data_IF_241752177894
#
_entry.id   IF_241752177894
#
_cell.length_a   1.000
_cell.length_b   1.000
_cell.length_c   1.000
_cell.angle_alpha   90.00
_cell.angle_beta   90.00
_cell.angle_gamma   90.00
#
_symmetry.space_group_name_H-M   'P 1'
#
loop_
_entity.id
_entity.type
_entity.pdbx_description
1 polymer ?
#
# COMPACT_ATOMS: atom_id res chain seq x y z
N UNK A 1 -65.27 -5.61 -21.98
CA UNK A 1 -63.76 -6.02 -22.29
C UNK A 1 -63.81 -4.43 -23.69
N UNK A 2 -63.11 -4.11 -23.80
CA UNK A 2 -62.61 -2.37 -23.50
C UNK A 2 -62.09 -1.57 -25.40
N UNK A 3 -62.45 -0.17 -25.14
CA UNK A 3 -61.37 1.06 -25.84
C UNK A 3 -61.12 0.73 -26.96
N UNK A 4 -60.76 2.05 -27.15
CA UNK A 4 -59.66 2.90 -27.97
C UNK A 4 -60.19 3.20 -29.53
N UNK A 5 -60.11 4.33 -29.91
CA UNK A 5 -59.28 5.49 -28.91
C UNK A 5 -59.08 6.73 -30.51
N UNK A 6 -60.60 7.87 -29.77
CA UNK A 6 -60.51 8.99 -30.67
C UNK A 6 -58.95 9.35 -30.11
N UNK A 7 -58.00 9.75 -30.97
CA UNK A 7 -56.70 10.87 -31.39
C UNK A 7 -56.64 11.22 -32.82
N UNK A 8 -57.95 11.79 -33.12
CA UNK A 8 -57.87 13.01 -34.35
C UNK A 8 -56.36 13.97 -33.85
N UNK A 9 -55.63 14.33 -35.37
CA UNK A 9 -55.23 15.37 -35.83
C UNK A 9 -54.98 16.26 -35.24
N UNK A 10 -53.38 15.82 -35.04
CA UNK A 10 -52.44 16.47 -34.36
C UNK A 10 -50.71 16.32 -34.87
N UNK A 11 -50.57 16.52 -35.42
CA UNK A 11 -48.83 17.24 -35.77
C UNK A 11 -48.50 17.37 -37.61
N UNK A 12 -49.16 18.10 -38.10
CA UNK A 12 -48.37 18.54 -39.19
C UNK A 12 -48.28 20.44 -38.95
N UNK A 13 -47.64 21.25 -38.22
CA UNK A 13 -47.39 22.95 -37.75
C UNK A 13 -46.05 22.45 -37.93
N UNK A 14 -45.31 23.05 -38.47
CA UNK A 14 -44.00 23.85 -38.82
C UNK A 14 -43.11 23.05 -37.21
N UNK A 15 -42.27 22.79 -37.89
CA UNK A 15 -40.67 22.62 -36.80
C UNK A 15 -39.76 24.16 -37.39
N UNK A 16 -39.90 24.54 -36.51
CA UNK A 16 -39.18 25.73 -36.36
C UNK A 16 -38.36 25.80 -35.53
N UNK A 17 -37.28 25.93 -35.64
CA UNK A 17 -35.77 26.06 -34.32
C UNK A 17 -36.39 26.45 -33.11
N UNK A 18 -36.29 26.31 -32.11
CA UNK A 18 -36.38 27.62 -31.07
C UNK A 18 -35.19 28.60 -31.31
N UNK A 19 -35.40 29.68 -31.11
CA UNK A 19 -34.43 30.43 -30.46
C UNK A 19 -33.36 30.57 -30.02
N UNK A 20 -32.24 30.90 -30.35
CA UNK A 20 -31.17 30.53 -29.55
C UNK A 20 -31.49 31.69 -28.21
N UNK A 21 -31.02 31.49 -26.75
CA UNK A 21 -31.15 32.36 -25.75
C UNK A 21 -30.27 33.79 -25.88
N UNK A 22 -30.11 34.57 -25.94
CA UNK A 22 -29.55 35.57 -25.72
C UNK A 22 -29.20 36.12 -24.49
N UNK A 23 -27.92 35.99 -24.02
CA UNK A 23 -27.23 36.25 -23.36
C UNK A 23 -27.05 37.94 -22.90
N UNK A 24 -27.77 38.85 -22.10
CA UNK A 24 -27.31 39.99 -21.88
C UNK A 24 -26.09 40.70 -21.51
N UNK A 25 -25.00 41.10 -21.86
CA UNK A 25 -23.75 41.53 -21.26
C UNK A 25 -23.97 42.27 -19.66
N UNK A 26 -23.42 41.57 -19.37
CA UNK A 26 -23.61 41.89 -17.63
C UNK A 26 -22.13 42.42 -17.61
N UNK A 27 -21.66 43.62 -18.34
CA UNK A 27 -20.45 44.44 -18.02
C UNK A 27 -20.33 44.55 -16.19
N UNK A 28 -20.88 43.66 -15.52
CA UNK A 28 -21.06 44.20 -13.97
C UNK A 28 -19.60 44.07 -13.10
N UNK A 29 -18.78 43.02 -13.87
CA UNK A 29 -17.74 42.47 -12.67
C UNK A 29 -16.42 42.22 -13.79
N UNK A 30 -16.10 43.59 -14.76
CA UNK A 30 -14.52 43.77 -14.89
C UNK A 30 -13.79 44.33 -13.20
N UNK A 31 -13.76 43.05 -12.76
CA UNK A 31 -12.60 43.55 -11.41
C UNK A 31 -10.97 44.52 -12.33
N UNK A 32 -11.10 45.27 -11.61
CA UNK A 32 -9.95 46.44 -11.78
C UNK A 32 -8.43 45.14 -12.19
N UNK A 33 -7.95 44.63 -12.97
CA UNK A 33 -6.81 44.33 -12.88
C UNK A 33 -5.83 45.23 -11.90
N UNK A 34 -5.80 45.04 -10.47
CA UNK A 34 -5.34 46.25 -9.58
C UNK A 34 -3.54 44.95 -10.15
N UNK A 35 -2.71 45.97 -10.31
CA UNK A 35 -1.48 45.67 -10.73
C UNK A 35 -0.76 45.35 -9.56
N UNK A 36 -0.57 43.83 -9.81
CA UNK A 36 0.17 43.17 -8.50
C UNK A 36 1.59 43.78 -8.22
N UNK A 37 1.36 44.90 -7.68
CA UNK A 37 2.54 45.89 -6.73
C UNK A 37 2.89 44.37 -5.80
N UNK A 38 2.87 43.36 -6.07
CA UNK A 38 3.68 42.04 -5.48
C UNK A 38 5.02 42.59 -5.19
N UNK A 39 4.88 43.40 -4.01
CA UNK A 39 5.91 44.14 -3.24
C UNK A 39 7.36 42.70 -3.43
N UNK A 40 8.40 43.55 -3.57
CA UNK A 40 9.56 42.64 -3.55
C UNK A 40 9.80 41.45 -2.36
N UNK A 41 9.55 40.69 -2.62
CA UNK A 41 10.13 39.36 -1.82
C UNK A 41 11.42 39.67 -1.41
N UNK A 42 12.06 40.30 -0.68
CA UNK A 42 13.56 39.95 -0.28
C UNK A 42 13.67 38.96 0.39
N UNK A 43 14.54 37.75 -0.32
CA UNK A 43 15.21 37.19 -0.37
C UNK A 43 15.95 37.40 0.99
N UNK A 44 15.94 36.71 1.64
CA UNK A 44 17.02 36.48 2.89
C UNK A 44 18.95 36.64 1.69
N UNK A 45 19.62 37.77 2.68
CA UNK A 45 20.69 37.40 2.20
C UNK A 45 21.56 36.14 2.29
N UNK A 46 21.08 34.91 3.13
CA UNK A 46 21.50 34.05 3.18
C UNK A 46 21.23 32.65 2.53
N UNK A 47 20.07 32.99 1.85
CA UNK A 47 20.03 32.14 0.53
C UNK A 47 21.02 31.60 -0.50
N UNK A 48 22.36 32.18 -0.86
CA UNK A 48 22.93 31.78 -1.96
C UNK A 48 23.77 30.67 -0.98
N UNK A 49 23.79 30.65 0.63
CA UNK A 49 24.85 29.51 0.92
C UNK A 49 23.70 28.56 1.47
N UNK A 50 22.82 28.59 1.69
CA UNK A 50 21.63 27.49 2.07
C UNK A 50 22.35 26.04 1.30
N UNK A 51 22.07 25.17 1.65
CA UNK A 51 22.13 23.81 1.05
C UNK A 51 21.04 23.31 0.39
N UNK A 52 20.15 23.81 0.83
CA UNK A 52 18.67 23.47 0.40
C UNK A 52 17.78 24.46 -0.22
N UNK A 53 17.62 24.78 -1.51
CA UNK A 53 17.40 26.08 -1.61
C UNK A 53 15.63 26.45 -2.24
N UNK A 54 15.17 24.71 -2.51
CA UNK A 54 13.70 24.51 -2.59
C UNK A 54 13.31 23.40 -2.11
N UNK A 55 12.00 24.05 -1.44
CA UNK A 55 11.19 22.50 -0.70
C UNK A 55 11.10 21.31 -1.47
N UNK A 56 11.18 21.27 -2.77
CA UNK A 56 11.54 20.10 -3.80
C UNK A 56 12.54 19.51 -4.13
N UNK A 57 14.39 20.29 -3.70
CA UNK A 57 15.50 19.94 -3.56
C UNK A 57 15.22 18.79 -1.96
N UNK A 58 14.51 19.50 -0.74
CA UNK A 58 14.83 18.33 0.45
C UNK A 58 13.71 17.57 0.26
N UNK A 59 12.85 17.50 -0.33
CA UNK A 59 12.16 16.22 -0.99
C UNK A 59 12.31 15.00 -1.46
N UNK A 60 13.60 15.94 -2.63
CA UNK A 60 14.30 14.83 -3.46
C UNK A 60 15.27 13.81 -1.99
N UNK A 61 16.12 15.02 -1.75
CA UNK A 61 17.31 14.51 -0.53
C UNK A 61 16.32 13.21 0.80
N UNK A 62 15.34 13.58 0.85
CA UNK A 62 14.49 12.97 1.83
C UNK A 62 14.21 11.67 1.08
N UNK A 63 14.31 11.28 0.29
CA UNK A 63 13.40 10.08 -0.97
C UNK A 63 14.67 9.78 -1.36
N UNK A 64 15.81 10.00 -1.27
CA UNK A 64 17.53 10.04 -1.85
C UNK A 64 17.93 8.46 -0.59
N UNK A 65 18.14 9.26 0.62
CA UNK A 65 18.06 9.34 1.66
C UNK A 65 17.65 7.95 2.19
N UNK A 66 16.27 7.55 2.39
CA UNK A 66 15.26 6.68 2.33
C UNK A 66 15.68 5.47 1.72
N UNK A 67 16.01 5.72 0.33
CA UNK A 67 16.36 4.88 -0.40
C UNK A 67 18.00 4.17 -0.09
N UNK A 68 18.44 4.85 -0.04
CA UNK A 68 20.36 4.91 0.30
C UNK A 68 20.16 3.96 1.86
N UNK A 69 19.37 4.28 2.92
CA UNK A 69 19.18 3.27 3.79
C UNK A 69 18.42 2.05 3.75
N UNK A 70 17.45 2.18 3.12
CA UNK A 70 16.88 0.69 2.43
C UNK A 70 18.07 -0.51 1.86
N UNK A 71 18.89 0.58 0.94
CA UNK A 71 19.65 -0.37 0.43
C UNK A 71 20.34 -1.20 1.19
N UNK A 72 21.00 -0.16 2.15
CA UNK A 72 22.27 -0.68 3.21
C UNK A 72 21.76 -1.08 4.05
N UNK A 73 20.27 -1.18 4.53
CA UNK A 73 19.67 -2.39 5.43
C UNK A 73 19.78 -3.59 4.88
N UNK A 74 18.76 -3.91 3.54
CA UNK A 74 18.97 -4.75 2.59
C UNK A 74 20.45 -5.59 2.73
N UNK A 75 21.47 -5.05 2.21
CA UNK A 75 22.78 -5.03 1.96
C UNK A 75 23.50 -6.05 2.87
N UNK A 76 23.19 -5.11 4.43
CA UNK A 76 23.43 -5.84 5.58
C UNK A 76 22.83 -7.10 6.14
N UNK A 77 21.63 -6.75 6.39
CA UNK A 77 21.00 -8.41 6.11
C UNK A 77 21.24 -9.34 5.26
N UNK A 78 21.66 -9.67 3.65
CA UNK A 78 21.86 -10.13 3.36
C UNK A 78 23.63 -10.73 3.67
N UNK A 79 24.28 -9.42 4.64
CA UNK A 79 25.80 -9.61 4.89
C UNK A 79 25.58 -10.66 6.07
N UNK A 80 24.61 -10.27 7.12
CA UNK A 80 24.92 -11.39 8.02
C UNK A 80 23.71 -12.48 7.74
N UNK A 81 23.13 -12.79 6.83
CA UNK A 81 22.27 -13.98 6.53
C UNK A 81 23.66 -14.91 5.81
N UNK A 82 24.98 -14.11 5.01
CA UNK A 82 25.88 -14.73 4.60
C UNK A 82 27.05 -15.49 5.83
N UNK A 83 27.27 -14.35 6.54
CA UNK A 83 28.31 -14.30 8.15
C UNK A 83 27.43 -15.78 8.81
N UNK A 84 26.18 -15.45 8.71
CA UNK A 84 25.27 -16.78 10.06
C UNK A 84 25.69 -18.52 9.63
N UNK A 85 26.42 -18.48 8.77
CA UNK A 85 26.70 -19.88 8.34
C UNK A 85 27.85 -20.51 9.14
N UNK A 86 27.95 -19.95 9.98
CA UNK A 86 28.98 -20.72 10.83
C UNK A 86 28.87 -20.62 12.09
N UNK A 87 27.76 -20.83 12.72
CA UNK A 87 27.72 -21.34 14.10
C UNK A 87 26.75 -22.62 14.31
N UNK A 88 27.55 -23.56 13.86
CA UNK A 88 26.91 -24.85 13.65
C UNK A 88 26.50 -25.73 14.80
N UNK A 89 26.84 -25.34 15.75
CA UNK A 89 26.25 -26.22 16.93
C UNK A 89 25.00 -25.87 17.63
N UNK A 90 24.24 -25.15 17.79
CA UNK A 90 23.40 -24.69 18.18
C UNK A 90 21.81 -24.43 17.10
N UNK A 91 22.21 -24.46 15.95
CA UNK A 91 21.07 -24.25 14.84
C UNK A 91 20.95 -25.37 14.68
N UNK A 92 22.00 -26.40 14.38
CA UNK A 92 22.03 -27.74 13.63
C UNK A 92 21.09 -29.09 14.75
N UNK A 93 21.36 -28.46 16.33
CA UNK A 93 20.79 -29.58 17.79
C UNK A 93 19.09 -28.85 17.23
N UNK A 94 18.71 -27.55 17.18
CA UNK A 94 17.33 -27.26 16.53
C UNK A 94 16.79 -28.28 15.69
N UNK A 95 17.42 -28.62 14.36
CA UNK A 95 17.24 -29.89 13.24
C UNK A 95 17.63 -31.01 13.43
N UNK A 96 17.49 -31.77 14.63
CA UNK A 96 17.68 -32.76 15.12
C UNK A 96 15.98 -33.51 15.09
N UNK A 97 15.12 -32.47 15.31
CA UNK A 97 13.79 -33.06 15.06
C UNK A 97 12.98 -32.65 14.07
N UNK A 98 13.40 -32.95 12.57
CA UNK A 98 12.80 -32.01 11.32
C UNK A 98 11.40 -31.60 11.42
N UNK A 99 10.38 -32.14 12.13
CA UNK A 99 9.23 -31.74 11.63
C UNK A 99 8.88 -30.46 12.95
N UNK A 100 9.83 -30.27 13.96
CA UNK A 100 9.27 -29.12 14.79
C UNK A 100 10.30 -27.79 14.05
N UNK A 101 11.54 -28.09 13.85
CA UNK A 101 12.28 -26.86 12.96
C UNK A 101 12.10 -26.71 11.69
N UNK A 102 11.24 -27.72 10.58
CA UNK A 102 11.06 -27.13 9.49
C UNK A 102 9.28 -26.43 9.44
N UNK A 103 8.89 -26.35 10.31
CA UNK A 103 7.39 -25.67 10.71
C UNK A 103 7.95 -23.96 11.27
N UNK A 104 8.73 -24.25 11.95
CA UNK A 104 9.42 -22.78 12.68
C UNK A 104 9.61 -21.92 12.04
N UNK A 105 10.94 -22.94 10.78
CA UNK A 105 11.27 -21.99 9.59
C UNK A 105 10.34 -21.45 8.58
N UNK A 106 9.53 -21.82 8.31
CA UNK A 106 8.15 -21.75 7.69
C UNK A 106 7.12 -20.61 8.02
N UNK A 107 6.89 -20.87 9.13
CA UNK A 107 6.19 -19.59 10.53
C UNK A 107 6.81 -18.17 10.63
N UNK A 108 8.35 -18.83 10.73
CA UNK A 108 9.30 -17.51 10.39
C UNK A 108 9.29 -16.65 9.20
N UNK A 109 9.22 -17.28 8.07
CA UNK A 109 9.43 -16.84 7.00
C UNK A 109 8.11 -16.03 6.52
N UNK A 110 6.75 -17.06 7.48
CA UNK A 110 5.35 -16.16 6.50
C UNK A 110 5.43 -14.97 7.32
N UNK A 111 5.81 -14.88 8.80
CA UNK A 111 5.53 -13.47 9.49
C UNK A 111 6.02 -12.69 8.90
N UNK A 112 7.76 -12.93 8.37
CA UNK A 112 8.79 -11.89 8.11
C UNK A 112 8.03 -11.33 7.07
N UNK A 113 7.73 -12.53 6.08
CA UNK A 113 6.88 -11.89 4.79
C UNK A 113 5.80 -10.38 4.83
N UNK A 114 4.75 -11.27 5.97
CA UNK A 114 3.87 -10.03 6.33
C UNK A 114 3.91 -9.01 6.56
N UNK A 115 5.43 -9.04 7.31
CA UNK A 115 5.40 -7.92 8.15
C UNK A 115 6.45 -6.91 7.18
N UNK A 116 6.96 -7.20 6.29
CA UNK A 116 7.70 -6.39 4.77
C UNK A 116 6.70 -5.67 3.85
N UNK A 117 5.47 -7.04 3.44
CA UNK A 117 4.30 -6.32 3.10
C UNK A 117 3.70 -5.29 3.76
N UNK A 118 3.31 -6.01 4.61
CA UNK A 118 2.45 -4.73 5.51
C UNK A 118 2.98 -3.47 5.85
N UNK A 119 4.14 -3.12 6.47
CA UNK A 119 5.06 -2.28 6.52
C UNK A 119 5.22 -1.25 4.97
N UNK A 120 5.54 -2.32 3.95
CA UNK A 120 5.22 -1.02 2.51
C UNK A 120 3.78 -0.97 2.29
N UNK A 121 2.69 -1.64 2.70
CA UNK A 121 1.17 -1.06 2.57
C UNK A 121 0.75 0.11 3.48
N UNK A 122 1.75 0.25 4.91
CA UNK A 122 1.20 1.00 5.53
C UNK A 122 2.35 2.50 4.84
N UNK A 123 3.27 2.65 4.37
CA UNK A 123 3.91 4.03 3.60
C UNK A 123 3.07 4.51 2.74
N UNK A 124 2.71 3.64 1.83
CA UNK A 124 1.76 3.84 0.79
C UNK A 124 0.55 4.30 1.12
N UNK A 125 -0.13 4.52 2.33
CA UNK A 125 -0.99 4.86 3.24
C UNK A 125 -2.39 3.68 2.76
N UNK A 126 -2.19 2.47 2.16
CA UNK A 126 -2.92 1.42 1.71
C UNK A 126 -3.23 0.57 3.04
N UNK A 127 -2.64 0.66 3.91
CA UNK A 127 -2.76 -0.23 4.98
C UNK A 127 -4.04 -0.20 5.86
N UNK A 128 -4.95 -1.11 5.87
CA UNK A 128 -6.50 -0.79 5.92
C UNK A 128 -6.93 -2.75 6.97
N UNK A 129 -7.53 -1.97 8.02
CA UNK A 129 -7.73 -2.72 9.16
C UNK A 129 -8.26 -4.71 7.82
N UNK A 130 -8.82 -3.80 7.00
CA UNK A 130 -9.21 -5.30 6.38
C UNK A 130 -8.11 -5.90 5.98
N UNK A 131 -6.98 -5.37 5.54
CA UNK A 131 -5.37 -6.09 4.98
C UNK A 131 -5.27 -6.81 6.47
N UNK A 132 -4.69 -5.96 7.49
CA UNK A 132 -4.97 -6.33 8.54
C UNK A 132 -5.29 -7.83 9.33
N UNK A 133 -6.51 -7.97 9.25
CA UNK A 133 -7.19 -8.89 9.67
C UNK A 133 -6.92 -10.36 8.44
N UNK A 134 -6.67 -10.10 6.76
CA UNK A 134 -7.06 -10.96 6.23
C UNK A 134 -4.97 -11.02 6.50
N UNK A 135 -4.23 -10.74 7.23
CA UNK A 135 -2.94 -11.20 7.46
C UNK A 135 -3.03 -12.12 8.57
N UNK A 136 -4.22 -11.32 10.03
CA UNK A 136 -4.70 -12.16 10.92
C UNK A 136 -5.03 -13.54 10.90
N UNK A 137 -5.69 -13.63 10.03
CA UNK A 137 -6.92 -14.51 9.43
C UNK A 137 -5.73 -15.93 8.58
N UNK A 138 -4.36 -15.69 7.95
CA UNK A 138 -3.81 -16.31 7.37
C UNK A 138 -2.75 -16.74 8.47
N UNK A 139 -2.14 -16.10 9.52
CA UNK A 139 -1.59 -16.87 10.43
C UNK A 139 -2.42 -18.06 11.15
N UNK A 140 -3.84 -17.52 11.47
CA UNK A 140 -4.68 -18.33 12.31
C UNK A 140 -4.74 -19.63 11.54
N UNK A 141 -5.10 -19.88 10.41
CA UNK A 141 -4.98 -20.60 9.51
C UNK A 141 -4.00 -21.68 9.56
N UNK A 142 -2.52 -21.13 9.29
CA UNK A 142 -1.41 -21.81 9.66
C UNK A 142 -1.14 -22.54 10.87
N UNK A 143 -1.74 -21.63 12.13
CA UNK A 143 -1.27 -22.16 13.17
C UNK A 143 -2.13 -23.63 13.52
N UNK A 144 -3.59 -23.52 12.59
CA UNK A 144 -4.29 -24.45 12.90
C UNK A 144 -3.74 -25.33 12.19
N UNK A 145 -3.46 -25.89 11.28
CA UNK A 145 -2.82 -26.38 10.65
C UNK A 145 -1.31 -27.17 10.49
N UNK A 146 -0.64 -26.29 11.15
CA UNK A 146 0.53 -26.58 12.28
C UNK A 146 0.20 -27.81 13.54
N UNK A 147 -0.65 -27.88 13.87
CA UNK A 147 -1.35 -27.70 15.42
C UNK A 147 -1.69 -29.58 14.94
N UNK A 148 -2.58 -29.55 14.15
CA UNK A 148 -3.38 -30.80 13.00
C UNK A 148 -2.17 -31.50 12.82
N UNK A 149 -1.13 -31.10 11.94
CA UNK A 149 -0.36 -31.85 11.49
C UNK A 149 0.64 -32.99 12.71
N UNK A 150 0.94 -31.69 13.77
CA UNK A 150 1.94 -32.57 14.64
C UNK A 150 1.23 -33.63 15.66
N UNK A 151 0.02 -33.19 15.75
CA UNK A 151 -1.10 -34.33 16.58
C UNK A 151 -1.02 -35.94 15.79
N UNK A 152 -1.46 -35.52 14.16
CA UNK A 152 -1.74 -36.53 13.38
C UNK A 152 -0.36 -37.35 13.30
N UNK A 153 1.26 -36.91 13.22
CA UNK A 153 2.07 -37.42 13.17
C UNK A 153 2.80 -37.84 14.67
N UNK A 154 2.50 -37.35 15.50
CA UNK A 154 2.23 -37.82 17.00
C UNK A 154 1.46 -39.34 17.44
N UNK A 155 0.63 -39.36 16.88
CA UNK A 155 -0.30 -40.29 16.89
C UNK A 155 0.25 -41.63 16.28
N UNK A 156 0.35 -41.10 15.27
CA UNK A 156 1.48 -42.35 13.72
C UNK A 156 2.70 -42.53 14.42
N UNK A 157 3.45 -41.95 15.28
CA UNK A 157 4.75 -42.14 15.56
C UNK A 157 4.06 -43.31 16.84
N UNK A 158 3.53 -42.56 17.49
CA UNK A 158 3.39 -43.13 19.19
C UNK A 158 2.68 -45.30 18.57
N UNK A 159 1.91 -45.01 17.77
CA UNK A 159 1.83 -46.61 17.32
C UNK A 159 3.18 -47.21 16.85
N UNK A 160 4.01 -46.58 16.23
CA UNK A 160 4.99 -47.33 15.60
C UNK A 160 6.00 -48.00 16.53
N UNK A 161 5.68 -47.13 17.83
CA UNK A 161 7.04 -47.71 18.89
C UNK A 161 6.29 -48.71 19.84
N UNK A 162 5.10 -48.99 19.28
CA UNK A 162 4.22 -50.04 20.19
C UNK A 162 4.32 -51.69 19.47
N UNK A 163 4.83 -51.55 18.57
CA UNK A 163 5.27 -52.60 17.56
C UNK A 163 6.43 -52.76 17.42
#
# INVERSE_FOLDING_TARGET
MPMLSQRVVLRILKSAAPPVPEIAPSDASVAPLVDVDSGVSVVSSDFPDQPIKTYTQAERLELEAAVEAEEKAAREAAAKKRKGGKGDSDVVVWFKDPVHSGGAVVSTVLVVGLGVVGWRKYKLGQFSWSTAGIGAGILAGVSLVEYFVGKFAQSHFAKKKQN
#
